data_IF_957761447889
#
_entry.id   IF_957761447889
#
_cell.length_a   1.000
_cell.length_b   1.000
_cell.length_c   1.000
_cell.angle_alpha   90.00
_cell.angle_beta   90.00
_cell.angle_gamma   90.00
#
_symmetry.space_group_name_H-M   'P 1'
#
loop_
_entity.id
_entity.type
_entity.pdbx_description
1 polymer ?
#
# COMPACT_ATOMS: atom_id res chain seq x y z
N UNK A 1 20.01 12.09 -7.18
CA UNK A 1 19.41 10.59 -6.42
C UNK A 1 18.61 11.10 -5.11
N UNK A 2 16.85 10.65 -5.12
CA UNK A 2 16.33 11.27 -4.42
C UNK A 2 14.48 10.89 -5.02
N UNK A 3 14.55 10.48 -6.11
CA UNK A 3 13.38 10.66 -7.28
C UNK A 3 12.54 9.41 -6.71
N UNK A 4 13.26 8.22 -6.40
CA UNK A 4 12.63 6.83 -5.97
C UNK A 4 11.73 7.20 -4.35
N UNK A 5 12.18 7.58 -3.91
CA UNK A 5 11.84 7.47 -2.36
C UNK A 5 10.64 8.18 -2.53
N UNK A 6 10.59 9.54 -3.20
CA UNK A 6 9.52 10.46 -2.82
C UNK A 6 8.29 10.11 -3.65
N UNK A 7 8.82 8.95 -5.37
CA UNK A 7 7.18 8.37 -5.91
C UNK A 7 7.05 7.44 -4.70
N UNK A 8 7.89 6.71 -4.36
CA UNK A 8 7.06 5.84 -2.98
C UNK A 8 6.48 6.52 -2.01
N UNK A 9 6.56 7.33 -1.55
CA UNK A 9 5.39 8.01 -0.46
C UNK A 9 4.73 8.54 -1.16
N UNK A 10 4.39 8.98 -2.66
CA UNK A 10 3.33 9.40 -3.82
C UNK A 10 2.20 8.13 -3.28
N UNK A 11 2.87 7.42 -4.08
CA UNK A 11 2.09 6.13 -3.91
C UNK A 11 1.60 5.23 -2.64
N UNK A 12 2.39 5.64 -1.64
CA UNK A 12 2.16 5.34 -0.26
C UNK A 12 0.44 6.29 0.46
N UNK A 13 0.35 7.46 0.15
CA UNK A 13 -0.26 8.58 0.32
C UNK A 13 -1.69 7.84 -0.53
N UNK A 14 -1.70 7.87 -1.75
CA UNK A 14 -2.35 7.49 -2.51
C UNK A 14 -3.24 6.12 -2.53
N UNK A 15 -2.34 5.44 -1.97
CA UNK A 15 -3.23 3.96 -0.82
C UNK A 15 -3.46 4.06 -0.22
N UNK A 16 -3.10 5.13 0.90
CA UNK A 16 -3.79 5.03 2.09
C UNK A 16 -5.46 6.09 1.85
N UNK A 17 -5.36 7.16 0.91
CA UNK A 17 -6.29 8.03 0.54
C UNK A 17 -7.48 6.83 0.08
N UNK A 18 -6.90 5.78 -0.47
CA UNK A 18 -7.89 4.41 -0.95
C UNK A 18 -8.44 3.91 -0.25
N UNK A 19 -7.52 3.95 0.60
CA UNK A 19 -7.85 2.86 2.00
C UNK A 19 -8.84 3.56 2.73
N UNK A 20 -8.38 4.17 2.99
CA UNK A 20 -9.89 5.64 3.87
C UNK A 20 -11.24 4.83 3.44
N UNK A 21 -11.30 5.47 1.59
CA UNK A 21 -12.49 5.44 1.01
C UNK A 21 -13.37 3.75 1.01
N UNK A 22 -12.14 3.09 0.99
CA UNK A 22 -12.58 1.28 0.92
C UNK A 22 -12.81 1.38 2.24
N UNK A 23 -12.70 1.17 3.37
CA UNK A 23 -12.93 1.25 5.01
C UNK A 23 -14.18 1.82 5.30
N UNK A 24 -14.85 2.43 4.94
CA UNK A 24 -15.94 3.53 4.55
C UNK A 24 -17.10 2.08 4.46
N UNK A 25 -16.69 2.00 2.80
CA UNK A 25 -17.75 1.18 2.19
C UNK A 25 -17.75 -0.03 2.74
N UNK A 26 -16.53 -0.90 3.28
CA UNK A 26 -16.28 -2.16 3.81
C UNK A 26 -17.61 -2.01 4.93
N UNK A 27 -17.44 -1.47 5.96
CA UNK A 27 -18.48 -1.48 7.02
C UNK A 27 -19.92 -1.69 6.22
N UNK A 28 -20.27 -1.57 5.08
CA UNK A 28 -21.68 -1.86 4.82
C UNK A 28 -20.92 -3.33 3.86
N UNK A 29 -19.92 -3.79 3.29
CA UNK A 29 -19.85 -4.38 2.46
C UNK A 29 -19.99 -6.40 2.70
N UNK A 30 -19.81 -7.29 2.24
CA UNK A 30 -20.06 -8.76 2.60
C UNK A 30 -19.11 -9.38 3.57
N UNK A 31 -19.39 -10.04 3.66
CA UNK A 31 -17.89 -10.89 4.18
C UNK A 31 -16.68 -11.18 3.51
N UNK A 32 -17.15 -11.81 2.22
CA UNK A 32 -15.56 -11.47 1.52
C UNK A 32 -14.97 -10.94 1.18
N UNK A 33 -15.54 -9.73 0.97
CA UNK A 33 -14.85 -8.17 0.96
C UNK A 33 -14.15 -7.69 1.91
N UNK A 34 -14.44 -8.56 2.87
CA UNK A 34 -14.01 -8.18 4.52
C UNK A 34 -12.53 -9.73 4.46
N UNK A 35 -12.45 -10.47 3.94
CA UNK A 35 -11.81 -11.11 4.26
C UNK A 35 -11.17 -10.67 2.88
N UNK A 36 -10.77 -10.73 1.70
CA UNK A 36 -9.64 -9.90 0.53
C UNK A 36 -9.03 -8.66 1.08
N UNK A 37 -9.81 -7.89 1.95
CA UNK A 37 -9.35 -6.33 2.50
C UNK A 37 -8.29 -6.69 3.56
N UNK A 38 -8.69 -7.78 4.81
CA UNK A 38 -7.77 -8.22 5.58
C UNK A 38 -6.85 -8.82 5.29
N UNK A 39 -6.34 -9.24 4.13
CA UNK A 39 -5.47 -9.94 3.70
C UNK A 39 -4.61 -8.72 2.78
N UNK A 40 -5.12 -7.80 2.13
CA UNK A 40 -4.24 -6.53 1.82
C UNK A 40 -3.88 -5.52 3.11
N UNK A 41 -4.58 -5.21 4.00
CA UNK A 41 -4.19 -4.72 5.33
C UNK A 41 -2.87 -5.22 5.95
N UNK A 42 -2.94 -6.38 5.99
CA UNK A 42 -1.39 -7.67 6.32
C UNK A 42 0.09 -6.80 5.50
N UNK A 43 -0.37 -6.95 4.05
CA UNK A 43 0.60 -6.42 3.19
C UNK A 43 0.68 -4.88 3.27
N UNK A 44 0.13 -4.31 3.34
CA UNK A 44 -0.24 -2.62 3.84
C UNK A 44 0.77 -2.48 4.89
N UNK A 45 0.60 -2.81 6.07
CA UNK A 45 1.05 -2.64 7.42
C UNK A 45 2.98 -3.30 7.01
N UNK A 46 3.06 -4.41 6.36
CA UNK A 46 4.96 -4.40 6.02
C UNK A 46 5.27 -3.77 5.31
N UNK A 47 4.57 -3.32 4.08
CA UNK A 47 5.26 -2.11 3.42
C UNK A 47 5.13 -1.00 4.20
N UNK A 48 4.58 -0.88 4.96
CA UNK A 48 4.54 0.87 5.68
C UNK A 48 5.83 0.73 6.57
N UNK A 49 6.16 -0.58 7.39
CA UNK A 49 7.19 -0.37 8.23
C UNK A 49 8.19 -0.94 7.22
N UNK A 50 8.63 -1.30 6.33
CA UNK A 50 9.55 -1.20 5.30
C UNK A 50 10.19 0.07 4.85
N UNK A 51 8.92 0.90 4.31
CA UNK A 51 9.07 2.28 4.01
C UNK A 51 9.42 3.06 5.05
N UNK A 52 9.17 3.14 6.35
CA UNK A 52 9.71 3.58 7.68
C UNK A 52 11.17 3.81 7.63
N UNK A 53 10.97 2.24 7.78
CA UNK A 53 12.91 2.40 7.47
C UNK A 53 13.88 2.44 6.94
N UNK A 54 13.19 2.26 5.61
CA UNK A 54 13.84 3.02 4.29
C UNK A 54 13.48 4.65 4.58
N UNK A 55 12.97 5.32 4.66
CA UNK A 55 12.79 6.78 5.14
C UNK A 55 13.64 6.78 6.60
N UNK A 56 13.96 6.35 7.36
CA UNK A 56 15.24 6.53 8.34
C UNK A 56 16.71 6.24 8.05
N UNK A 57 16.25 5.07 7.10
CA UNK A 57 17.71 4.93 6.54
C UNK A 57 18.23 4.90 5.03
N UNK A 58 17.59 5.90 4.85
CA UNK A 58 17.49 6.62 3.14
C UNK A 58 19.01 6.74 2.32
N UNK A 59 19.90 7.21 3.50
CA UNK A 59 21.51 7.27 3.04
C UNK A 59 22.18 5.71 2.57
N UNK A 60 21.63 4.84 3.25
CA UNK A 60 21.80 2.99 3.21
C UNK A 60 20.67 2.15 2.41
N UNK A 61 19.71 2.89 1.97
CA UNK A 61 18.87 2.51 0.92
C UNK A 61 18.87 1.87 -0.43
N UNK A 62 19.30 0.90 -1.09
CA UNK A 62 19.87 0.40 -1.85
C UNK A 62 18.36 0.32 -3.13
N UNK A 63 18.57 0.44 -5.00
CA UNK A 63 17.82 0.42 -5.54
C UNK A 63 16.41 -0.25 -5.54
N UNK A 64 17.51 -1.37 -5.01
CA UNK A 64 16.37 -3.07 -5.10
C UNK A 64 15.70 -2.96 -4.41
N UNK A 65 15.69 -2.42 -2.59
CA UNK A 65 14.60 -1.99 -1.86
C UNK A 65 13.84 -1.46 -1.99
N UNK A 66 13.95 -0.28 -2.87
CA UNK A 66 12.97 0.84 -3.55
C UNK A 66 12.08 0.28 -4.28
N UNK A 67 12.80 -0.76 -5.64
CA UNK A 67 11.82 -1.60 -6.06
C UNK A 67 11.15 -2.77 -5.85
N UNK A 68 11.62 -2.95 -5.03
CA UNK A 68 10.75 -3.95 -4.13
C UNK A 68 9.35 -3.46 -3.46
N UNK A 69 9.09 -2.42 -3.02
CA UNK A 69 8.56 -1.82 -2.56
C UNK A 69 7.57 -0.97 -3.49
N UNK A 70 7.87 -0.83 -4.29
CA UNK A 70 7.15 -0.12 -5.46
C UNK A 70 6.12 -0.79 -6.24
N UNK A 71 6.48 -2.72 -6.39
CA UNK A 71 6.32 -3.82 -6.31
C UNK A 71 4.99 -3.83 -6.11
N UNK A 72 5.13 -4.29 -4.33
CA UNK A 72 3.83 -4.83 -3.34
C UNK A 72 3.64 -3.57 -3.48
N UNK A 73 3.14 -1.66 -3.53
CA UNK A 73 2.58 -1.16 -3.44
C UNK A 73 1.69 -0.84 -4.46
N UNK A 74 2.22 -1.58 -6.14
CA UNK A 74 1.31 -1.69 -7.50
C UNK A 74 0.40 -2.70 -6.87
N UNK A 75 0.90 -3.71 -6.29
CA UNK A 75 -0.39 -4.76 -6.06
C UNK A 75 -1.27 -4.51 -4.92
N UNK A 76 -0.75 -3.99 -3.77
CA UNK A 76 -1.76 -3.28 -2.75
C UNK A 76 -2.67 -2.18 -4.01
N UNK A 77 -2.41 -1.53 -4.71
CA UNK A 77 -3.56 -0.69 -5.42
C UNK A 77 -4.21 -1.43 -6.66
N UNK A 78 -3.72 -2.47 -7.07
CA UNK A 78 -4.78 -3.15 -8.19
C UNK A 78 -5.58 -4.09 -6.86
N UNK A 79 -4.98 -4.21 -5.83
CA UNK A 79 -6.38 -5.57 -4.84
C UNK A 79 -7.37 -4.22 -4.02
N UNK A 80 -6.61 -3.02 -4.11
CA UNK A 80 -7.96 -1.90 -3.55
C UNK A 80 -9.06 -1.65 -4.54
N UNK A 81 -8.44 -1.38 -5.73
CA UNK A 81 -9.22 -1.26 -7.28
C UNK A 81 -10.20 -2.27 -7.16
N UNK A 82 -9.42 -4.02 -7.17
CA UNK A 82 -10.13 -4.83 -7.23
C UNK A 82 -11.35 -4.59 -6.57
N UNK A 83 -11.09 -4.68 -4.68
CA UNK A 83 -12.26 -4.41 -3.91
C UNK A 83 -13.53 -3.68 -4.18
N UNK A 84 -12.74 -2.11 -4.41
CA UNK A 84 -13.77 -0.89 -4.96
C UNK A 84 -14.41 -1.32 -5.80
N UNK A 85 -14.33 -2.38 -7.03
CA UNK A 85 -14.80 -2.86 -7.90
C UNK A 85 -16.34 -4.19 -7.41
N UNK A 86 -15.82 -4.34 -6.60
CA UNK A 86 -16.68 -5.57 -5.95
C UNK A 86 -17.70 -5.06 -4.94
N UNK A 87 -17.15 -3.73 -4.28
CA UNK A 87 -18.39 -3.48 -3.57
C UNK A 87 -19.39 -2.60 -4.05
#
# INVERSE_FOLDING_TARGET
MGHSLEQLQKIADDLKRQRDELQVKLHLAKADARDEWAKLETRWEDVKTKMEAVKKEASHTTESVSSGLGLVLTELKQGYDNIRKTL
#
